data_IF_927260602805
#
_entry.id   IF_927260602805
#
_cell.length_a   1.000
_cell.length_b   1.000
_cell.length_c   1.000
_cell.angle_alpha   90.00
_cell.angle_beta   90.00
_cell.angle_gamma   90.00
#
_symmetry.space_group_name_H-M   'P 1'
#
loop_
_entity.id
_entity.type
_entity.pdbx_description
1 polymer ?
#
# COMPACT_ATOMS: atom_id res chain seq x y z
N UNK A 1 -18.00 -13.16 -13.26
CA UNK A 1 -16.92 -12.22 -12.63
C UNK A 1 -16.30 -12.27 -14.09
N UNK A 2 -16.49 -10.51 -14.88
CA UNK A 2 -15.77 -11.06 -16.18
C UNK A 2 -14.17 -10.74 -15.72
N UNK A 3 -13.40 -11.53 -16.43
CA UNK A 3 -12.05 -11.79 -15.81
C UNK A 3 -11.03 -10.94 -17.07
N UNK A 4 -11.52 -10.88 -17.98
CA UNK A 4 -10.72 -10.30 -19.36
C UNK A 4 -10.11 -9.15 -18.82
N UNK A 5 -10.87 -7.61 -18.26
CA UNK A 5 -10.44 -6.48 -18.41
C UNK A 5 -9.53 -6.54 -17.73
N UNK A 6 -9.39 -7.37 -16.53
CA UNK A 6 -8.46 -7.15 -15.37
C UNK A 6 -7.01 -7.87 -15.60
N UNK A 7 -7.10 -8.97 -16.50
CA UNK A 7 -5.92 -9.49 -16.97
C UNK A 7 -5.01 -8.73 -18.40
N UNK A 8 -6.51 -7.96 -18.83
CA UNK A 8 -5.70 -7.39 -19.97
C UNK A 8 -4.87 -5.67 -19.17
N UNK A 9 -5.55 -5.65 -18.23
CA UNK A 9 -4.47 -4.35 -17.46
C UNK A 9 -3.30 -4.64 -16.28
N UNK A 10 -3.39 -6.04 -16.15
CA UNK A 10 -2.59 -6.93 -14.95
C UNK A 10 -1.12 -5.99 -14.71
N UNK A 11 -0.32 -5.62 -16.26
CA UNK A 11 0.86 -5.15 -16.44
C UNK A 11 0.55 -3.53 -15.69
N UNK A 12 -0.14 -2.75 -16.08
CA UNK A 12 -0.72 -1.57 -15.51
C UNK A 12 -1.03 -1.94 -14.14
N UNK A 13 -1.46 -2.63 -13.88
CA UNK A 13 -2.12 -2.31 -12.08
C UNK A 13 -0.94 -3.21 -11.28
N UNK A 14 -0.21 -3.96 -11.89
CA UNK A 14 1.16 -4.45 -11.23
C UNK A 14 2.28 -2.97 -11.16
N UNK A 15 2.25 -2.45 -11.45
CA UNK A 15 3.08 -1.52 -11.51
C UNK A 15 2.68 -0.41 -10.72
N UNK A 16 1.59 -0.36 -10.51
CA UNK A 16 0.77 1.30 -9.94
C UNK A 16 0.84 0.42 -8.39
N UNK A 17 0.17 -0.85 -7.97
CA UNK A 17 0.19 -1.53 -6.68
C UNK A 17 1.71 -1.38 -6.10
N UNK A 18 2.20 -2.30 -7.11
CA UNK A 18 4.12 -2.54 -7.10
C UNK A 18 4.60 -1.40 -6.29
N UNK A 19 4.81 -0.47 -6.87
CA UNK A 19 5.86 0.77 -6.97
C UNK A 19 5.15 1.79 -6.04
N UNK A 20 3.96 1.91 -6.18
CA UNK A 20 2.88 2.54 -5.04
C UNK A 20 2.98 2.32 -3.60
N UNK A 21 3.02 0.72 -3.47
CA UNK A 21 3.13 0.33 -2.45
C UNK A 21 4.50 0.27 -1.70
N UNK A 22 5.56 0.02 -2.26
CA UNK A 22 7.11 0.26 -1.87
C UNK A 22 7.63 1.83 -1.45
N UNK A 23 7.25 2.59 -2.63
CA UNK A 23 7.19 3.98 -2.44
C UNK A 23 6.80 4.53 -0.97
N UNK A 24 5.48 3.76 -0.66
CA UNK A 24 4.57 4.35 0.45
C UNK A 24 5.30 3.72 1.78
N UNK A 25 5.34 2.63 1.70
CA UNK A 25 6.45 1.70 2.69
C UNK A 25 7.44 2.83 3.38
N UNK A 26 8.01 2.46 2.04
CA UNK A 26 9.20 3.39 2.16
C UNK A 26 9.60 4.98 2.87
N UNK A 27 8.33 5.33 2.04
CA UNK A 27 8.15 6.98 2.51
C UNK A 27 7.75 7.42 3.65
N UNK A 28 6.82 6.79 4.22
CA UNK A 28 6.23 6.62 5.88
C UNK A 28 7.59 6.06 6.71
N UNK A 29 8.17 4.68 6.88
CA UNK A 29 9.37 4.73 7.48
C UNK A 29 10.59 5.74 7.27
N UNK A 30 10.69 6.11 6.46
CA UNK A 30 11.80 6.94 6.38
C UNK A 30 11.28 8.30 6.84
N UNK A 31 10.25 9.10 6.28
CA UNK A 31 9.61 10.13 7.31
C UNK A 31 9.80 10.34 8.82
N UNK A 32 9.45 8.92 9.28
CA UNK A 32 9.39 8.34 10.46
C UNK A 32 10.55 8.45 11.59
N UNK A 33 11.70 8.18 10.35
CA UNK A 33 12.83 7.83 10.89
C UNK A 33 13.59 9.42 10.86
N UNK A 34 13.49 10.23 9.84
CA UNK A 34 13.91 11.51 9.84
C UNK A 34 13.60 11.86 10.82
N UNK A 35 11.99 11.94 11.65
CA UNK A 35 11.31 12.79 12.41
C UNK A 35 12.20 12.44 13.59
N UNK A 36 12.18 11.11 13.78
CA UNK A 36 12.58 10.46 15.34
C UNK A 36 14.54 11.14 15.54
N UNK A 37 15.14 11.82 14.35
CA UNK A 37 16.55 12.09 14.44
C UNK A 37 16.38 13.89 15.09
N UNK A 38 15.17 14.09 14.96
CA UNK A 38 15.21 15.84 15.44
C UNK A 38 15.28 15.44 17.12
N UNK A 39 16.12 15.91 17.68
CA UNK A 39 16.18 16.05 19.07
C UNK A 39 15.68 16.85 19.97
N UNK A 40 14.89 17.31 19.66
CA UNK A 40 13.74 18.22 20.19
C UNK A 40 12.66 16.76 20.59
N UNK A 41 12.40 15.96 20.14
CA UNK A 41 11.58 14.45 19.73
C UNK A 41 12.36 13.35 21.04
N UNK A 42 13.08 13.45 21.69
CA UNK A 42 14.08 12.49 22.69
C UNK A 42 13.84 10.99 22.01
N UNK A 43 13.50 10.48 20.78
CA UNK A 43 13.00 9.54 20.34
C UNK A 43 14.39 8.57 19.86
N UNK A 44 15.78 8.60 20.16
CA UNK A 44 17.00 8.44 19.76
C UNK A 44 16.84 6.73 19.75
N UNK A 45 15.91 6.26 20.71
CA UNK A 45 15.81 4.79 20.79
C UNK A 45 15.12 3.63 19.44
N UNK A 46 14.55 4.73 18.63
CA UNK A 46 14.37 4.09 17.58
C UNK A 46 15.05 3.73 16.76
N UNK A 47 15.18 2.67 16.21
CA UNK A 47 15.85 2.12 15.07
C UNK A 47 15.11 2.09 13.53
N UNK A 48 15.72 2.52 12.89
CA UNK A 48 15.23 2.73 11.19
C UNK A 48 14.96 1.56 10.89
N UNK A 49 15.10 0.36 11.64
CA UNK A 49 14.22 -0.84 11.17
C UNK A 49 12.64 -1.06 11.89
N UNK A 50 12.63 -0.77 12.90
CA UNK A 50 11.42 -0.14 13.68
C UNK A 50 10.37 0.39 12.55
N UNK A 51 11.14 1.62 12.34
CA UNK A 51 10.05 2.38 11.64
C UNK A 51 9.87 2.24 10.20
N UNK A 52 10.80 1.60 9.53
CA UNK A 52 10.07 0.65 8.13
C UNK A 52 9.50 -0.36 8.30
N UNK A 53 9.34 -1.42 9.10
CA UNK A 53 8.16 -2.21 9.81
C UNK A 53 7.25 -2.04 10.26
N UNK A 54 7.30 -0.64 11.05
CA UNK A 54 5.70 0.31 11.08
C UNK A 54 5.40 0.59 9.45
N UNK A 55 5.99 1.30 8.73
CA UNK A 55 5.77 1.81 7.00
C UNK A 55 5.10 0.88 6.08
N UNK A 56 5.99 -0.62 6.65
CA UNK A 56 5.00 -1.40 6.05
C UNK A 56 4.09 -2.11 5.94
N UNK A 57 3.69 -2.24 7.49
CA UNK A 57 2.24 -2.35 8.07
C UNK A 57 1.29 -1.33 7.30
N UNK A 58 1.35 -0.07 8.18
CA UNK A 58 0.09 0.88 7.20
C UNK A 58 0.15 1.24 5.70
N UNK A 59 1.58 0.74 5.21
CA UNK A 59 1.55 0.54 3.37
C UNK A 59 0.07 -0.73 3.04
N UNK A 60 -0.35 -1.11 3.47
CA UNK A 60 -1.33 -2.01 3.27
C UNK A 60 -3.17 -1.02 3.72
N UNK A 61 -3.48 -1.19 2.41
CA UNK A 61 -4.71 -0.41 2.24
C UNK A 61 -5.73 -1.11 1.44
N UNK A 62 -7.16 -0.76 3.03
CA UNK A 62 -7.90 -2.11 2.42
C UNK A 62 -9.15 -0.92 1.61
N UNK A 63 -9.22 -0.82 0.47
CA UNK A 63 -10.40 -0.02 -0.57
C UNK A 63 -11.72 -0.86 0.12
N UNK A 64 -12.21 -1.69 1.05
CA UNK A 64 -12.87 -1.69 1.37
C UNK A 64 -14.32 -0.82 1.43
N UNK A 65 -14.20 -0.06 1.84
CA UNK A 65 -15.36 1.69 2.30
C UNK A 65 -15.35 2.19 0.43
N UNK A 66 -14.26 1.84 0.23
CA UNK A 66 -14.18 2.89 -1.36
C UNK A 66 -14.96 1.67 -1.46
N UNK A 67 -15.03 0.56 -2.40
CA UNK A 67 -15.61 -0.63 -3.25
C UNK A 67 -16.85 -0.54 -2.89
N UNK A 68 -17.59 -0.46 -1.44
CA UNK A 68 -18.68 -0.55 -1.03
C UNK A 68 -19.68 1.01 -1.54
N UNK A 69 -18.44 1.67 -1.54
CA UNK A 69 -19.29 3.32 -2.04
C UNK A 69 -19.60 3.21 -3.86
N UNK A 70 -18.67 2.43 -4.27
CA UNK A 70 -18.56 2.89 -5.96
C UNK A 70 -19.82 2.08 -6.14
N UNK A 71 -19.93 0.59 -5.71
CA UNK A 71 -20.89 -0.52 -5.90
C UNK A 71 -22.65 0.33 -6.07
N UNK A 72 -22.29 1.36 -4.73
CA UNK A 72 -24.03 1.80 -4.34
C UNK A 72 -24.03 3.15 -5.86
N UNK A 73 -22.65 3.80 -6.02
CA UNK A 73 -22.68 5.07 -7.31
C UNK A 73 -23.15 4.25 -8.50
N UNK A 74 -22.72 2.62 -8.97
CA UNK A 74 -22.65 2.19 -10.31
C UNK A 74 -21.58 2.93 -11.17
N UNK A 75 -20.40 2.69 -10.40
CA UNK A 75 -19.24 2.99 -10.80
C UNK A 75 -19.42 1.66 -12.28
N UNK A 76 -18.22 1.86 -13.03
CA UNK A 76 -18.03 1.55 -14.42
C UNK A 76 -16.98 -0.08 -13.81
N UNK A 77 -17.80 -0.97 -14.18
CA UNK A 77 -16.80 -2.07 -13.38
C UNK A 77 -15.30 -2.77 -13.54
N UNK A 78 -14.91 -1.71 -14.78
CA UNK A 78 -13.43 -2.16 -15.17
C UNK A 78 -12.53 -1.33 -13.70
N UNK A 79 -13.01 0.04 -13.29
CA UNK A 79 -12.71 0.57 -12.05
C UNK A 79 -12.48 -0.33 -10.75
N UNK A 80 -13.70 -0.79 -11.21
CA UNK A 80 -13.43 -1.78 -9.82
C UNK A 80 -12.73 -3.02 -9.59
N UNK A 81 -12.62 -3.57 -10.54
CA UNK A 81 -11.73 -4.63 -10.57
C UNK A 81 -10.26 -4.47 -10.68
N UNK A 82 -9.82 -2.69 -11.27
CA UNK A 82 -8.58 -2.49 -10.81
C UNK A 82 -8.03 -1.90 -9.61
N UNK A 83 -9.31 -1.14 -8.93
CA UNK A 83 -8.73 -0.86 -7.37
C UNK A 83 -8.72 -2.20 -6.75
N UNK A 84 -9.78 -3.22 -7.09
CA UNK A 84 -9.83 -4.53 -6.11
C UNK A 84 -8.18 -5.25 -6.37
N UNK A 85 -7.58 -5.31 -7.29
CA UNK A 85 -6.50 -5.35 -8.00
C UNK A 85 -5.62 -5.12 -7.40
N UNK A 86 -5.11 -4.31 -7.10
CA UNK A 86 -4.29 -3.19 -6.84
C UNK A 86 -4.33 -3.69 -5.09
N UNK A 87 -5.17 -3.09 -4.12
CA UNK A 87 -5.33 -3.46 -3.35
C UNK A 87 -4.94 -5.24 -2.69
N UNK A 88 -5.33 -5.81 -3.47
CA UNK A 88 -5.30 -7.59 -2.95
C UNK A 88 -3.35 -7.34 -3.27
N UNK A 89 -2.82 -6.31 -4.46
CA UNK A 89 -1.11 -7.19 -4.04
C UNK A 89 -0.81 -6.06 -3.33
N UNK A 90 -0.87 -4.89 -3.21
CA UNK A 90 -0.73 -4.39 -1.51
C UNK A 90 -0.44 -4.96 -0.75
N UNK A 91 -1.55 -6.16 -0.07
CA UNK A 91 -1.18 -6.35 0.73
C UNK A 91 -0.56 -7.93 1.06
N UNK A 92 -0.25 -8.40 -0.74
CA UNK A 92 1.07 -9.24 -0.61
C UNK A 92 1.96 -8.80 -0.11
N UNK A 93 2.58 -7.29 -1.18
CA UNK A 93 3.31 -6.84 -1.29
C UNK A 93 3.66 -6.29 0.93
N UNK A 94 3.40 -5.90 1.20
CA UNK A 94 3.33 -5.65 2.47
C UNK A 94 3.62 -7.14 3.55
N UNK A 95 3.12 -8.05 3.49
CA UNK A 95 3.27 -9.45 4.01
C UNK A 95 4.77 -9.47 3.49
N UNK A 96 5.13 -9.74 2.56
CA UNK A 96 6.72 -9.41 1.70
C UNK A 96 7.60 -9.22 2.39
N UNK A 97 7.20 -7.27 2.26
CA UNK A 97 8.08 -6.21 3.16
C UNK A 97 8.30 -6.60 4.66
N UNK A 98 7.09 -6.84 5.46
CA UNK A 98 7.25 -7.17 6.89
C UNK A 98 8.01 -8.47 6.80
N UNK A 99 7.88 -10.04 6.02
CA UNK A 99 8.53 -10.82 6.42
C UNK A 99 10.15 -10.47 6.10
N UNK A 100 10.91 -9.71 5.50
CA UNK A 100 11.87 -9.27 5.02
C UNK A 100 12.95 -8.66 6.02
N UNK A 101 11.79 -7.65 6.13
CA UNK A 101 12.84 -6.16 7.36
C UNK A 101 12.94 -6.76 8.92
#
# INVERSE_FOLDING_TARGET
MPTRPFFENIGSILWWAGLGALINAFGIGLSLYFICQIKAFGLGDINLLQNLLFGSLISAVDPVAVLAVFEEARVNEQLYMMIFGEALLNDGISVMLHSIL
#
